data_IF_173669346918
#
_entry.id   IF_173669346918
#
_cell.length_a   1.000
_cell.length_b   1.000
_cell.length_c   1.000
_cell.angle_alpha   90.00
_cell.angle_beta   90.00
_cell.angle_gamma   90.00
#
_symmetry.space_group_name_H-M   'P 1'
#
loop_
_entity.id
_entity.type
_entity.pdbx_description
1 polymer ?
#
# COMPACT_ATOMS: atom_id res chain seq x y z
N UNK A 1 -25.36 5.59 -6.03
CA UNK A 1 -24.48 4.95 -5.07
C UNK A 1 -24.43 6.81 -4.55
N UNK A 2 -24.40 6.48 -2.86
CA UNK A 2 -24.36 7.67 -2.03
C UNK A 2 -22.82 8.43 -2.49
N UNK A 3 -22.53 9.87 -2.99
CA UNK A 3 -21.01 10.07 -3.45
C UNK A 3 -19.58 9.57 -2.39
N UNK A 4 -20.34 9.92 -0.85
CA UNK A 4 -19.67 9.19 0.28
C UNK A 4 -19.57 8.28 0.49
N UNK A 5 -20.18 7.10 0.02
CA UNK A 5 -19.94 5.97 0.20
C UNK A 5 -19.13 5.20 -0.98
N UNK A 6 -18.99 5.79 -2.26
CA UNK A 6 -18.04 5.80 -3.13
C UNK A 6 -16.74 5.67 -3.09
N UNK A 7 -16.48 7.68 -2.13
CA UNK A 7 -15.27 7.66 -1.88
C UNK A 7 -14.57 6.89 -0.68
N UNK A 8 -15.56 6.80 0.29
CA UNK A 8 -15.25 5.65 1.90
C UNK A 8 -14.84 4.34 0.82
N UNK A 9 -15.35 3.62 0.07
CA UNK A 9 -14.92 2.15 -0.62
C UNK A 9 -13.56 2.40 -1.39
N UNK A 10 -13.59 3.56 -2.07
CA UNK A 10 -11.70 3.71 -2.64
C UNK A 10 -10.74 4.30 -1.21
N UNK A 11 -11.52 5.01 -0.72
CA UNK A 11 -10.15 5.28 0.82
C UNK A 11 -9.67 3.83 1.37
N UNK A 12 -10.80 2.92 1.20
CA UNK A 12 -10.98 1.29 2.15
C UNK A 12 -9.85 0.84 1.04
N UNK A 13 -10.05 0.61 -0.23
CA UNK A 13 -9.92 -0.48 -1.04
C UNK A 13 -8.05 -0.10 -1.49
N UNK A 14 -8.17 1.62 -1.29
CA UNK A 14 -6.72 1.97 -1.32
C UNK A 14 -5.45 1.13 -0.53
N UNK A 15 -6.21 1.55 1.26
CA UNK A 15 -5.72 0.86 2.21
C UNK A 15 -5.29 -0.05 2.14
N UNK A 16 -5.98 -1.09 1.44
CA UNK A 16 -5.78 -2.67 2.12
C UNK A 16 -4.92 -2.93 0.69
N UNK A 17 -5.24 -2.38 0.00
CA UNK A 17 -3.53 -2.81 -1.50
C UNK A 17 -2.55 -2.32 -0.68
N UNK A 18 -2.17 -1.38 -0.38
CA UNK A 18 -1.05 -0.26 0.31
C UNK A 18 -0.64 -1.43 1.36
N UNK A 19 -1.89 -1.99 2.18
CA UNK A 19 -1.28 -2.53 3.43
C UNK A 19 -1.00 -3.83 3.25
N UNK A 20 -1.24 -4.60 2.20
CA UNK A 20 -1.24 -5.73 1.81
C UNK A 20 0.03 -5.84 0.66
N UNK A 21 0.78 -4.64 0.43
CA UNK A 21 2.08 -4.84 -0.30
C UNK A 21 2.86 -4.72 1.16
N UNK A 22 2.69 -4.26 2.16
CA UNK A 22 3.51 -3.84 2.98
C UNK A 22 4.02 -5.30 3.82
N UNK A 23 2.61 -6.19 3.75
CA UNK A 23 2.71 -7.09 4.40
C UNK A 23 3.30 -8.45 3.50
N UNK A 24 3.02 -8.28 2.00
CA UNK A 24 3.25 -9.20 1.07
C UNK A 24 5.37 -9.16 1.19
N UNK A 25 6.18 -10.10 1.93
CA UNK A 25 7.55 -10.18 1.87
C UNK A 25 7.94 -11.72 1.37
N UNK A 26 8.95 -11.52 0.51
CA UNK A 26 9.46 -12.40 -0.21
C UNK A 26 10.78 -13.08 -0.03
N UNK A 27 11.38 -14.12 0.74
CA UNK A 27 12.65 -14.41 1.28
C UNK A 27 13.54 -15.28 0.02
N UNK A 28 14.67 -14.49 -0.57
CA UNK A 28 15.23 -15.10 -1.24
C UNK A 28 17.18 -15.79 -0.53
N UNK A 29 17.17 -16.38 -0.71
CA UNK A 29 18.96 -17.15 -0.42
C UNK A 29 19.72 -16.74 -1.68
N UNK A 30 20.73 -16.55 -0.80
CA UNK A 30 22.36 -16.94 -1.96
C UNK A 30 22.62 -18.45 -1.24
N UNK A 31 22.81 -19.04 -1.97
CA UNK A 31 23.51 -20.26 -1.74
C UNK A 31 24.80 -20.21 -1.91
N UNK A 32 25.47 -20.02 -0.98
CA UNK A 32 27.18 -20.55 -0.93
C UNK A 32 28.06 -21.56 -1.45
N UNK A 33 28.93 -21.37 -2.63
CA UNK A 33 29.23 -22.69 -3.17
C UNK A 33 29.89 -23.28 -1.95
N UNK A 34 29.90 -25.33 -2.89
CA UNK A 34 30.42 -26.11 -1.71
C UNK A 34 31.89 -25.45 -1.02
N UNK A 35 31.98 -25.28 0.04
CA UNK A 35 33.60 -24.59 0.87
C UNK A 35 33.34 -23.30 0.85
N UNK A 36 32.61 -22.24 0.16
CA UNK A 36 32.87 -20.79 0.97
C UNK A 36 31.97 -20.25 1.58
N UNK A 37 31.48 -20.97 2.48
CA UNK A 37 31.23 -19.83 4.15
C UNK A 37 29.38 -21.02 3.96
N UNK A 38 28.31 -20.44 4.79
CA UNK A 38 26.70 -19.92 5.43
C UNK A 38 26.26 -19.75 4.25
N UNK A 39 24.97 -20.39 3.86
CA UNK A 39 24.10 -19.53 3.01
C UNK A 39 23.71 -18.63 3.55
N UNK A 40 23.02 -17.68 2.69
CA UNK A 40 22.61 -16.20 3.77
C UNK A 40 20.83 -16.03 2.85
N UNK A 41 20.25 -16.11 3.88
CA UNK A 41 19.13 -15.75 3.33
C UNK A 41 18.22 -14.04 3.87
N UNK A 42 17.73 -13.42 2.99
CA UNK A 42 17.34 -12.26 3.01
C UNK A 42 15.64 -12.19 3.21
N UNK A 43 15.22 -11.54 3.74
CA UNK A 43 13.58 -11.30 3.34
C UNK A 43 13.29 -9.73 3.45
N UNK A 44 12.46 -9.37 2.28
CA UNK A 44 12.05 -8.14 2.20
C UNK A 44 11.16 -8.08 0.83
N UNK A 45 10.26 -6.53 1.24
CA UNK A 45 9.09 -6.19 0.45
C UNK A 45 9.55 -7.21 -0.99
N UNK A 46 8.09 -7.71 -1.42
CA UNK A 46 8.17 -8.48 -2.59
C UNK A 46 8.15 -7.33 -4.33
N UNK A 47 7.68 -6.09 -3.98
CA UNK A 47 8.31 -4.77 -4.69
C UNK A 47 9.29 -3.91 -4.52
N UNK A 48 10.39 -4.73 -4.06
CA UNK A 48 11.70 -3.68 -2.88
C UNK A 48 10.95 -2.71 -2.46
N UNK A 49 11.88 -2.15 -1.42
CA UNK A 49 11.80 -1.10 -0.30
C UNK A 49 11.68 0.65 -1.42
N UNK A 50 11.97 0.25 -2.62
CA UNK A 50 11.96 1.48 -3.53
C UNK A 50 10.68 1.33 -4.21
N UNK A 51 9.65 0.52 -4.48
CA UNK A 51 8.30 -0.07 -4.89
C UNK A 51 7.33 0.10 -3.54
N UNK A 52 7.26 -0.51 -2.67
CA UNK A 52 6.82 0.03 -1.08
C UNK A 52 6.47 1.71 -0.84
N UNK A 53 7.87 2.27 -1.27
CA UNK A 53 7.78 3.83 -0.84
C UNK A 53 6.30 4.24 -1.86
N UNK A 54 6.62 3.99 -3.59
CA UNK A 54 6.08 4.44 -3.81
C UNK A 54 4.49 4.09 -4.48
N UNK A 55 4.10 2.96 -3.76
CA UNK A 55 2.99 2.23 -3.46
C UNK A 55 2.42 3.20 -2.18
N UNK A 56 3.17 3.65 -1.28
CA UNK A 56 2.34 4.09 -0.18
C UNK A 56 2.27 5.33 -0.45
N UNK A 57 3.32 6.33 -0.89
CA UNK A 57 2.43 7.51 -1.25
C UNK A 57 1.39 7.59 -2.10
N UNK A 58 1.54 6.95 -3.16
CA UNK A 58 0.29 7.16 -4.18
C UNK A 58 -1.51 6.52 -3.52
N UNK A 59 -1.07 5.95 -2.79
CA UNK A 59 -2.06 5.39 -1.72
C UNK A 59 -2.74 6.33 -0.54
N UNK A 60 -1.58 7.52 0.04
CA UNK A 60 -2.00 8.44 1.15
C UNK A 60 -2.16 9.14 0.10
N UNK A 61 -1.88 9.78 -1.10
CA UNK A 61 -2.65 10.85 -1.84
C UNK A 61 -3.45 10.52 -2.65
N UNK A 62 -4.32 9.02 -2.44
CA UNK A 62 -5.56 8.72 -3.45
C UNK A 62 -6.38 8.75 -1.81
N UNK A 63 -6.31 8.44 -0.71
CA UNK A 63 -6.80 8.62 0.61
C UNK A 63 -6.84 10.11 1.03
N UNK A 64 -6.21 10.77 0.83
CA UNK A 64 -6.13 12.92 1.09
C UNK A 64 -7.32 13.15 0.04
N UNK A 65 -6.95 12.88 -0.78
CA UNK A 65 -8.35 12.81 -2.47
C UNK A 65 -9.67 12.46 -1.88
N UNK A 66 -9.57 11.31 -1.56
CA UNK A 66 -10.73 10.52 -1.17
C UNK A 66 -11.94 11.55 0.19
N UNK A 67 -11.08 11.87 1.10
CA UNK A 67 -11.14 12.63 2.39
C UNK A 67 -11.43 13.57 2.11
N UNK A 68 -10.96 14.64 1.13
CA UNK A 68 -11.58 15.65 0.35
C UNK A 68 -12.38 16.19 0.12
N UNK A 69 -12.74 15.03 -0.94
CA UNK A 69 -14.16 14.74 -1.84
C UNK A 69 -15.33 14.66 -1.02
N UNK A 70 -15.16 13.38 0.54
CA UNK A 70 -16.04 13.33 1.45
C UNK A 70 -16.30 14.00 1.97
N UNK A 71 -15.38 15.56 2.35
CA UNK A 71 -15.60 16.77 3.26
C UNK A 71 -16.59 17.47 2.59
N UNK A 72 -16.04 17.30 0.69
CA UNK A 72 -16.85 18.78 0.04
C UNK A 72 -18.22 18.04 -0.03
N UNK A 73 -18.29 16.75 -0.24
CA UNK A 73 -19.74 16.45 -0.58
C UNK A 73 -20.44 16.56 0.80
N UNK A 74 -19.93 16.47 1.73
CA UNK A 74 -20.95 17.06 2.94
C UNK A 74 -21.36 18.04 2.98
N UNK A 75 -20.14 19.30 3.13
CA UNK A 75 -20.58 20.40 2.67
C UNK A 75 -21.52 20.64 1.86
N UNK A 76 -21.57 20.27 0.70
CA UNK A 76 -22.92 20.45 -0.42
C UNK A 76 -23.41 20.25 -0.34
N UNK A 77 -24.46 19.43 1.39
CA UNK A 77 -25.93 19.10 1.49
C UNK A 77 -26.89 20.05 1.94
N UNK A 78 -27.64 20.44 1.51
CA UNK A 78 -28.83 21.76 2.47
C UNK A 78 -29.05 20.93 3.71
N UNK A 79 -28.47 21.56 4.51
CA UNK A 79 -28.90 21.57 5.81
C UNK A 79 -30.44 21.87 5.97
#
# INVERSE_FOLDING_TARGET
>A
MNRVVAWTAVAVISTLIVVFFAMYQVSSCADAAPGHGESVCTSGPAIGVPGLWVVSIIGAVVVAVAVWQIVRAWRALPR
#
